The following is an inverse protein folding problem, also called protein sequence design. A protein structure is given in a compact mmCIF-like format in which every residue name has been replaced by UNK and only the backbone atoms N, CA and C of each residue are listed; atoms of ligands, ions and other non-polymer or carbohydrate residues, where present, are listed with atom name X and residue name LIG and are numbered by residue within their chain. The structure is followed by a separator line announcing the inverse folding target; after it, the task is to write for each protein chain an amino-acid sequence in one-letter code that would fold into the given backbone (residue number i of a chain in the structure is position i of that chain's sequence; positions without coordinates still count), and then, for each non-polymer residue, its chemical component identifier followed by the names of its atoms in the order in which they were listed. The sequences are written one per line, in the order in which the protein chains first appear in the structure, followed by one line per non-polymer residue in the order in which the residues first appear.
data_IF_611253928738
#
_entry.id   IF_611253928738
#
_cell.length_a   1.000
_cell.length_b   1.000
_cell.length_c   1.000
_cell.angle_alpha   90.00
_cell.angle_beta   90.00
_cell.angle_gamma   90.00
#
_symmetry.space_group_name_H-M   'P 1'
#
loop_
_entity.id
_entity.type
_entity.pdbx_description
1 polymer ?
#
# COMPACT_ATOMS: atom_id res chain seq x y z
N UNK A 1 -8.06 6.06 -12.18
CA UNK A 1 -9.04 5.83 -11.45
C UNK A 1 -8.59 4.50 -11.51
N UNK A 2 -8.92 4.52 -9.82
CA UNK A 2 -8.66 3.28 -9.03
C UNK A 2 -9.17 1.56 -9.93
N UNK A 3 -8.68 0.32 -9.42
CA UNK A 3 -9.03 -0.43 -10.26
C UNK A 3 -10.12 -1.33 -9.45
N UNK A 4 -10.23 -1.06 -8.35
CA UNK A 4 -11.05 -2.12 -7.46
C UNK A 4 -10.81 -3.59 -7.63
N UNK A 5 -8.84 -3.46 -7.44
CA UNK A 5 -8.21 -5.00 -7.48
C UNK A 5 -7.76 -4.74 -6.27
N UNK A 6 -7.77 -5.81 -5.68
CA UNK A 6 -6.66 -6.33 -4.77
C UNK A 6 -5.76 -7.05 -5.36
N UNK A 7 -4.60 -6.81 -5.56
CA UNK A 7 -3.05 -6.97 -5.70
C UNK A 7 -2.50 -7.83 -4.77
N UNK A 8 -1.50 -8.88 -4.59
CA UNK A 8 -0.60 -9.50 -3.64
C UNK A 8 0.69 -8.41 -3.17
N UNK A 9 0.62 -7.97 -2.45
CA UNK A 9 1.97 -7.70 -1.69
C UNK A 9 3.60 -8.33 -2.29
N UNK A 10 4.31 -7.61 -2.51
CA UNK A 10 5.91 -7.97 -3.02
C UNK A 10 6.10 -7.67 -1.47
N UNK A 11 6.82 -9.01 -0.70
CA UNK A 11 7.12 -8.89 0.68
C UNK A 11 8.31 -7.90 0.49
N UNK A 12 9.27 -8.47 -0.64
CA UNK A 12 10.61 -8.05 -1.21
C UNK A 12 10.76 -7.05 -1.44
N UNK A 13 9.82 -5.87 -1.91
CA UNK A 13 9.75 -4.55 -1.71
C UNK A 13 8.70 -3.55 -0.54
N UNK A 14 10.05 -3.38 0.55
CA UNK A 14 9.59 -2.83 1.79
C UNK A 14 10.44 -1.74 1.73
N UNK A 15 10.00 -0.78 2.50
CA UNK A 15 10.74 0.02 3.46
C UNK A 15 10.13 0.56 5.28
N UNK A 16 11.68 1.44 5.33
CA UNK A 16 10.88 1.83 6.82
C UNK A 16 11.09 3.14 7.26
N UNK A 17 10.05 3.65 7.63
CA UNK A 17 9.90 4.89 7.13
C UNK A 17 9.16 5.63 8.88
N UNK A 18 9.90 6.24 9.61
CA UNK A 18 9.44 7.03 10.84
C UNK A 18 8.94 5.71 11.74
N UNK A 19 9.49 4.69 11.42
CA UNK A 19 9.64 3.06 12.20
C UNK A 19 8.34 2.62 11.80
N UNK A 20 7.89 2.82 10.90
CA UNK A 20 7.20 1.83 10.46
C UNK A 20 7.35 1.25 9.22
N UNK A 21 6.89 0.29 9.11
CA UNK A 21 6.79 -0.68 7.66
C UNK A 21 6.02 -0.80 6.58
N UNK A 22 6.75 0.03 5.83
CA UNK A 22 5.81 0.17 4.20
C UNK A 22 6.17 -0.69 3.29
N UNK A 23 4.80 -1.64 3.02
CA UNK A 23 4.79 -2.41 1.76
C UNK A 23 4.59 -2.11 0.40
N UNK A 24 4.82 -2.56 -0.44
CA UNK A 24 4.45 -1.99 -2.05
C UNK A 24 3.91 -3.56 -2.47
N UNK A 25 3.42 -2.94 -3.99
CA UNK A 25 2.88 -4.06 -4.39
C UNK A 25 3.93 -4.26 -6.05
N UNK A 26 4.60 -3.36 -5.93
CA UNK A 26 5.48 -3.15 -7.13
C UNK A 26 6.51 -2.11 -7.12
N UNK A 27 7.48 -2.21 -8.19
CA UNK A 27 9.11 -1.31 -8.25
C UNK A 27 7.90 0.35 -8.20
N UNK A 28 6.60 0.09 -9.26
CA UNK A 28 6.54 1.55 -10.09
C UNK A 28 5.60 2.37 -8.57
N UNK A 29 4.90 1.30 -7.65
CA UNK A 29 4.53 2.03 -6.19
C UNK A 29 5.27 2.63 -5.54
N UNK A 30 6.47 1.92 -5.35
CA UNK A 30 7.76 1.90 -4.50
C UNK A 30 8.03 3.43 -4.35
N UNK A 31 8.51 3.71 -6.21
CA UNK A 31 9.37 4.70 -6.54
C UNK A 31 8.38 5.90 -6.66
N UNK A 32 7.33 5.92 -7.21
CA UNK A 32 6.37 6.98 -6.73
C UNK A 32 5.86 7.59 -5.30
N UNK A 33 5.78 6.33 -4.39
CA UNK A 33 5.66 6.91 -2.95
C UNK A 33 7.06 7.61 -2.68
N UNK A 34 8.24 7.09 -3.22
CA UNK A 34 9.78 7.72 -2.91
C UNK A 34 9.35 9.27 -3.88
N UNK A 35 8.93 9.38 -4.52
CA UNK A 35 9.14 10.74 -5.22
C UNK A 35 8.64 11.66 -4.54
N UNK A 36 7.34 11.45 -3.65
CA UNK A 36 7.34 12.30 -2.39
C UNK A 36 7.13 12.23 -1.05
N UNK A 37 7.95 11.21 0.09
CA UNK A 37 7.98 10.42 0.74
C UNK A 37 7.27 11.16 1.73
N UNK A 38 7.51 12.17 2.12
CA UNK A 38 7.17 12.91 3.75
C UNK A 38 5.33 12.90 2.79
N UNK A 39 4.96 13.59 2.16
CA UNK A 39 3.80 14.22 1.85
C UNK A 39 2.56 13.03 1.22
N UNK A 40 3.29 11.85 0.82
CA UNK A 40 3.05 10.41 0.43
C UNK A 40 2.57 9.96 2.24
N UNK A 41 2.99 9.70 3.07
CA UNK A 41 3.39 9.45 4.49
C UNK A 41 2.64 10.07 5.11
N UNK A 42 2.15 11.40 5.15
CA UNK A 42 1.04 12.46 5.53
C UNK A 42 -0.15 12.00 5.39
N UNK A 43 -0.43 11.89 3.64
CA UNK A 43 -1.71 11.56 3.15
C UNK A 43 -2.26 9.61 3.54
N UNK A 44 -1.34 9.10 3.88
CA UNK A 44 -1.11 7.67 4.37
C UNK A 44 -1.79 7.68 5.75
N UNK A 45 -1.37 8.49 6.22
CA UNK A 45 -1.56 8.83 7.93
C UNK A 45 -3.32 9.40 8.23
N UNK A 46 -3.63 10.39 7.25
CA UNK A 46 -4.78 10.66 7.42
C UNK A 46 -6.30 9.66 6.67
N UNK A 47 -5.57 9.08 5.82
CA UNK A 47 -6.36 7.84 4.98
C UNK A 47 -6.61 6.51 5.49
N UNK A 48 -5.27 5.96 5.64
CA UNK A 48 -5.22 4.77 6.37
C UNK A 48 -6.19 4.10 7.25
N UNK A 49 -6.22 4.80 8.37
CA UNK A 49 -7.85 4.49 9.68
C UNK A 49 -8.84 4.43 9.06
N UNK A 50 -9.00 5.12 8.15
CA UNK A 50 -10.64 5.29 7.80
C UNK A 50 -10.75 3.66 6.57
N UNK A 51 -9.90 3.58 6.21
CA UNK A 51 -9.52 2.03 5.41
C UNK A 51 -9.43 0.77 6.26
N UNK A 52 -8.17 0.88 7.07
CA UNK A 52 -8.54 0.10 8.00
C UNK A 52 -9.82 -0.94 8.94
N UNK A 53 -10.69 0.70 9.23
CA UNK A 53 -12.05 0.61 9.63
C UNK A 53 -13.05 -0.05 8.89
N UNK A 54 -12.98 0.19 7.29
CA UNK A 54 -13.66 -0.49 6.98
C UNK A 54 -13.89 -1.60 5.94
N UNK A 55 -12.37 -2.17 6.27
CA UNK A 55 -11.95 -3.33 5.20
C UNK A 55 -11.10 -4.46 6.70
N UNK A 56 -10.59 -4.09 7.31
CA UNK A 56 -10.44 -5.13 8.49
C UNK A 56 -11.32 -6.36 9.18
N UNK A 57 -10.61 -7.82 9.01
CA UNK A 57 -11.71 -8.71 9.50
C UNK A 57 -12.12 -8.93 8.22
N UNK A 58 -12.51 -8.17 6.96
CA UNK A 58 -13.10 -8.90 5.72
C UNK A 58 -12.32 -9.84 5.22
N UNK A 59 -13.08 -11.05 4.30
CA UNK A 59 -12.41 -11.84 3.80
C UNK A 59 -12.34 -10.96 2.43
N UNK A 60 -11.12 -10.76 1.76
CA UNK A 60 -10.37 -10.37 0.99
C UNK A 60 -10.37 -11.19 -0.43
N UNK A 61 -10.79 -11.05 -1.43
CA UNK A 61 -10.20 -11.84 -2.66
C UNK A 61 -9.56 -11.22 -3.59
N UNK A 62 -7.98 -11.80 -3.70
CA UNK A 62 -6.64 -11.32 -4.24
C UNK A 62 -6.90 -11.87 -5.70
N UNK A 63 -6.36 -10.75 -6.81
CA UNK A 63 -6.76 -11.06 -7.82
C UNK A 63 -4.85 -11.61 -8.54
N UNK A 64 -4.91 -12.17 -9.31
CA UNK A 64 -4.18 -13.34 -9.76
C UNK A 64 -2.57 -12.38 -10.01
N UNK A 65 -1.23 -12.82 -8.87
CA UNK A 65 -0.04 -12.30 -9.37
C UNK A 65 0.15 -12.37 -10.78
N UNK A 66 0.62 -10.61 -11.27
CA UNK A 66 0.77 -10.58 -12.99
C UNK A 66 2.21 -11.30 -12.83
N UNK A 67 1.89 -12.29 -13.55
CA UNK A 67 3.99 -12.73 -13.54
C UNK A 67 4.48 -12.13 -14.76
#
# INVERSE_FOLDING_TARGET
MSRDRLRPIDPTLFQIVDGRLMLQHSQKAYNLFNENLDGNVKLADGYWPGQVAKKSGGKVAYDSAVK
#
